data_IF_777233189088
#
_entry.id   IF_777233189088
#
_cell.length_a   1.000
_cell.length_b   1.000
_cell.length_c   1.000
_cell.angle_alpha   90.00
_cell.angle_beta   90.00
_cell.angle_gamma   90.00
#
_symmetry.space_group_name_H-M   'P 1'
#
loop_
_entity.id
_entity.type
_entity.pdbx_description
1 polymer ?
#
# COMPACT_ATOMS: atom_id res chain seq x y z
N UNK A 1 -4.99 -45.70 46.13
CA UNK A 1 -6.20 -45.05 46.08
C UNK A 1 -5.20 -43.51 45.84
N UNK A 2 -5.31 -42.50 44.73
CA UNK A 2 -4.86 -41.63 44.33
C UNK A 2 -5.05 -40.55 43.49
N UNK A 3 -5.19 -39.53 43.89
CA UNK A 3 -6.76 -38.53 43.99
C UNK A 3 -6.58 -37.80 42.33
N UNK A 4 -7.60 -37.90 42.10
CA UNK A 4 -7.84 -37.78 40.27
C UNK A 4 -8.10 -35.95 40.50
N UNK A 5 -6.69 -34.96 39.64
CA UNK A 5 -7.25 -33.18 39.87
C UNK A 5 -8.10 -33.15 38.57
N UNK A 6 -9.45 -32.31 39.50
CA UNK A 6 -10.33 -32.03 38.51
C UNK A 6 -9.81 -31.01 38.04
N UNK A 7 -9.43 -30.89 36.32
CA UNK A 7 -9.43 -29.33 35.85
C UNK A 7 -10.17 -28.77 35.09
N UNK A 8 -10.76 -27.61 35.81
CA UNK A 8 -11.80 -26.67 35.36
C UNK A 8 -11.09 -25.74 34.41
N UNK A 9 -11.76 -25.61 32.87
CA UNK A 9 -11.42 -24.57 31.98
C UNK A 9 -12.60 -23.67 32.03
N UNK A 10 -12.18 -22.53 32.80
CA UNK A 10 -13.10 -21.47 32.83
C UNK A 10 -12.80 -20.44 31.35
N UNK A 11 -14.06 -21.18 30.24
CA UNK A 11 -14.14 -20.14 29.51
C UNK A 11 -14.96 -19.08 29.43
N UNK A 12 -13.74 -17.86 29.63
CA UNK A 12 -14.10 -16.14 29.25
C UNK A 12 -14.81 -15.77 28.48
N UNK A 13 -16.39 -16.16 28.19
CA UNK A 13 -16.92 -15.36 26.56
C UNK A 13 -16.90 -13.52 26.95
N UNK A 14 -15.87 -13.24 26.12
CA UNK A 14 -16.34 -11.57 25.99
C UNK A 14 -16.87 -11.37 24.93
N UNK A 15 -18.37 -11.90 25.29
CA UNK A 15 -19.41 -11.09 24.16
C UNK A 15 -20.14 -9.30 24.91
N UNK A 16 -19.64 -8.44 24.43
CA UNK A 16 -19.81 -6.84 24.37
C UNK A 16 -20.06 -6.09 22.69
N UNK A 17 -21.12 -6.38 21.73
CA UNK A 17 -21.65 -5.29 21.35
C UNK A 17 -21.96 -4.16 22.04
N UNK A 18 -21.67 -2.85 22.13
CA UNK A 18 -22.47 -1.97 21.62
C UNK A 18 -21.56 -0.41 21.28
N UNK A 19 -22.15 -0.07 20.01
CA UNK A 19 -22.21 1.03 19.41
C UNK A 19 -22.91 2.14 19.79
N UNK A 20 -22.30 3.51 20.36
CA UNK A 20 -23.24 4.71 20.29
C UNK A 20 -22.96 5.94 19.64
N UNK A 21 -23.75 5.94 18.37
CA UNK A 21 -23.82 7.33 17.72
C UNK A 21 -24.36 8.18 18.74
N UNK A 22 -23.36 9.29 18.67
CA UNK A 22 -23.56 10.35 19.04
C UNK A 22 -23.38 11.36 18.66
N UNK A 23 -24.27 12.25 17.71
CA UNK A 23 -24.68 13.54 17.59
C UNK A 23 -23.48 14.99 17.82
N UNK A 24 -23.32 15.04 16.29
CA UNK A 24 -23.35 16.46 16.13
C UNK A 24 -23.98 16.65 15.14
N UNK A 25 -24.98 17.99 15.92
CA UNK A 25 -25.71 18.59 15.27
C UNK A 25 -25.50 20.25 15.03
N UNK A 26 -25.38 20.80 13.87
CA UNK A 26 -25.43 21.95 13.21
C UNK A 26 -24.54 23.02 13.85
N UNK A 27 -23.39 23.66 12.58
CA UNK A 27 -24.06 24.90 12.08
C UNK A 27 -23.52 25.40 11.09
N UNK A 28 -24.98 25.97 10.59
CA UNK A 28 -25.07 26.08 9.00
C UNK A 28 -24.94 28.04 9.47
N UNK A 29 -23.74 28.61 8.71
CA UNK A 29 -23.62 30.35 8.70
C UNK A 29 -22.93 30.38 7.43
N UNK A 30 -24.16 30.23 6.03
CA UNK A 30 -23.79 31.09 4.95
C UNK A 30 -22.69 31.70 4.90
N UNK A 31 -21.99 31.32 3.13
CA UNK A 31 -21.14 32.38 2.68
C UNK A 31 -21.62 32.25 1.49
N UNK A 32 -22.13 33.06 0.72
CA UNK A 32 -22.60 33.94 -0.54
C UNK A 32 -22.16 32.94 -1.61
N UNK A 33 -22.79 32.36 -2.46
CA UNK A 33 -22.89 32.14 -4.17
C UNK A 33 -22.65 33.28 -4.66
N UNK A 34 -21.45 33.19 -5.27
CA UNK A 34 -20.66 33.89 -6.80
C UNK A 34 -20.42 33.45 -7.44
N UNK A 35 -21.49 32.94 -8.48
CA UNK A 35 -21.37 31.86 -9.74
C UNK A 35 -20.31 32.36 -11.05
N UNK A 36 -19.30 31.22 -10.76
CA UNK A 36 -18.56 31.77 -12.65
C UNK A 36 -18.61 29.93 -12.98
N UNK A 37 -19.74 30.05 -13.74
CA UNK A 37 -20.15 28.60 -14.56
C UNK A 37 -19.54 28.65 -15.66
N UNK A 38 -18.06 28.27 -15.68
CA UNK A 38 -17.27 27.93 -17.01
C UNK A 38 -17.59 26.39 -16.91
N UNK A 39 -18.08 26.01 -17.92
CA UNK A 39 -18.66 24.79 -17.94
C UNK A 39 -17.63 24.25 -18.98
N UNK A 40 -16.40 23.30 -18.13
CA UNK A 40 -15.83 22.27 -18.29
C UNK A 40 -16.89 20.84 -19.10
N UNK A 41 -17.00 21.13 -20.74
CA UNK A 41 -17.50 19.82 -20.99
C UNK A 41 -16.58 18.99 -21.28
N UNK A 42 -16.66 18.29 -20.14
CA UNK A 42 -15.83 16.78 -20.65
C UNK A 42 -16.68 15.76 -21.60
N UNK A 43 -16.02 15.92 -22.70
CA UNK A 43 -16.49 14.74 -23.63
C UNK A 43 -16.04 13.34 -23.35
N UNK A 44 -17.15 12.68 -22.24
CA UNK A 44 -16.46 11.27 -22.20
C UNK A 44 -17.37 10.56 -23.26
N UNK A 45 -16.28 10.08 -23.95
CA UNK A 45 -16.01 9.43 -25.27
C UNK A 45 -16.32 7.98 -24.11
N UNK A 46 -17.28 7.07 -24.55
CA UNK A 46 -17.01 5.37 -24.50
C UNK A 46 -16.26 4.73 -24.30
N UNK A 47 -15.30 5.32 -23.60
CA UNK A 47 -14.04 4.14 -23.01
C UNK A 47 -14.11 3.00 -22.69
N UNK A 48 -14.27 1.84 -23.18
CA UNK A 48 -14.93 0.51 -22.40
C UNK A 48 -14.06 0.06 -20.92
N UNK A 49 -14.69 0.56 -20.08
CA UNK A 49 -14.53 0.42 -18.81
C UNK A 49 -13.31 -0.68 -18.28
N UNK A 50 -12.11 -0.48 -18.63
CA UNK A 50 -11.23 -1.63 -18.31
C UNK A 50 -11.19 -1.84 -16.48
N UNK A 51 -11.47 -3.25 -16.63
CA UNK A 51 -12.14 -3.50 -14.90
C UNK A 51 -10.41 -3.60 -14.74
N UNK A 52 -10.01 -2.68 -13.37
CA UNK A 52 -8.86 -2.38 -13.01
C UNK A 52 -9.05 -3.70 -11.65
N UNK A 53 -7.81 -4.70 -11.78
CA UNK A 53 -7.65 -5.94 -10.88
C UNK A 53 -7.79 -5.50 -9.73
N UNK A 54 -7.84 -6.37 -8.55
CA UNK A 54 -8.08 -6.27 -7.14
C UNK A 54 -6.73 -5.94 -6.65
N UNK A 55 -5.37 -7.12 -7.34
CA UNK A 55 -3.61 -6.71 -7.14
C UNK A 55 -3.33 -5.53 -7.51
N UNK A 56 -4.13 -4.78 -8.45
CA UNK A 56 -3.32 -3.28 -9.09
C UNK A 56 -3.83 -2.34 -7.82
N UNK A 57 -5.53 -2.51 -7.44
CA UNK A 57 -5.85 -1.95 -6.53
C UNK A 57 -5.29 -1.69 -5.27
N UNK A 58 -4.77 -3.13 -4.82
CA UNK A 58 -3.72 -3.02 -3.70
C UNK A 58 -3.04 -2.49 -3.61
N UNK A 59 -1.52 -2.35 -4.99
CA UNK A 59 -0.61 -1.47 -5.34
C UNK A 59 -0.53 -0.03 -5.23
N UNK A 60 -1.64 0.22 -6.03
CA UNK A 60 -1.95 1.48 -5.60
C UNK A 60 -2.62 2.20 -4.83
N UNK A 61 -3.43 1.09 -3.80
CA UNK A 61 -3.41 2.00 -2.42
C UNK A 61 -2.63 1.74 -1.50
N UNK A 62 -1.05 1.10 -1.56
CA UNK A 62 -0.15 1.27 -0.91
C UNK A 62 0.93 2.30 -1.46
N UNK A 63 1.42 2.80 -2.78
CA UNK A 63 1.99 4.05 -3.24
C UNK A 63 1.16 5.14 -2.75
N UNK A 64 -0.27 5.11 -2.74
CA UNK A 64 -1.25 6.26 -2.03
C UNK A 64 -0.83 6.78 -0.55
N UNK A 65 -0.93 5.66 0.17
CA UNK A 65 -0.92 5.87 1.52
C UNK A 65 0.56 5.72 2.19
N UNK A 66 1.49 5.40 1.52
CA UNK A 66 2.82 5.22 2.01
C UNK A 66 3.46 6.87 1.34
N UNK A 67 3.37 7.36 0.31
CA UNK A 67 3.79 8.05 -0.18
C UNK A 67 3.12 9.35 0.36
N UNK A 68 2.12 9.14 0.62
CA UNK A 68 1.67 10.03 1.67
C UNK A 68 1.85 10.83 2.76
N UNK A 69 2.51 9.97 3.47
CA UNK A 69 3.23 10.16 4.57
C UNK A 69 4.61 10.40 4.76
N UNK A 70 5.13 9.68 3.38
CA UNK A 70 6.99 10.27 3.32
C UNK A 70 6.96 11.73 2.78
N UNK A 71 5.82 12.07 1.74
CA UNK A 71 5.98 13.64 1.84
C UNK A 71 6.03 14.49 3.08
N UNK A 72 5.72 14.19 3.63
CA UNK A 72 4.94 15.40 5.00
C UNK A 72 6.46 15.68 5.39
N UNK A 73 6.25 17.01 5.34
CA UNK A 73 7.75 18.19 6.22
C UNK A 73 7.87 17.76 7.11
N UNK A 74 7.25 16.79 8.36
CA UNK A 74 7.37 16.00 9.63
C UNK A 74 7.70 14.50 9.13
N UNK A 75 8.94 13.78 9.02
CA UNK A 75 9.03 12.19 8.52
C UNK A 75 8.44 11.36 10.18
N UNK A 76 7.07 11.33 10.03
CA UNK A 76 6.24 10.22 10.86
C UNK A 76 6.73 8.28 11.01
N UNK A 77 8.00 8.03 11.38
CA UNK A 77 8.56 6.87 11.16
C UNK A 77 7.54 5.79 11.92
N UNK A 78 6.39 6.25 12.91
CA UNK A 78 5.62 5.24 13.17
C UNK A 78 4.34 5.36 12.15
N UNK A 79 4.33 5.99 11.58
CA UNK A 79 3.06 5.88 10.62
C UNK A 79 3.39 5.18 9.28
N UNK A 80 4.84 5.28 9.09
CA UNK A 80 5.57 4.63 8.07
C UNK A 80 5.45 3.17 8.88
N UNK A 81 6.16 2.83 9.74
CA UNK A 81 6.36 1.53 10.16
C UNK A 81 4.45 1.04 10.65
N UNK A 82 3.55 1.44 11.17
CA UNK A 82 2.06 1.53 10.59
C UNK A 82 1.37 0.69 8.94
N UNK A 83 2.11 1.43 8.35
CA UNK A 83 1.84 0.98 6.88
C UNK A 83 2.33 0.11 6.44
N UNK A 84 4.13 -0.36 6.61
CA UNK A 84 4.35 -1.44 6.42
C UNK A 84 4.08 -2.42 6.81
N UNK A 85 3.64 -2.75 8.27
CA UNK A 85 2.96 -3.76 8.64
C UNK A 85 1.76 -4.09 8.22
N UNK A 86 0.72 -3.24 7.87
CA UNK A 86 -0.46 -3.39 6.73
C UNK A 86 -0.29 -4.26 5.65
N UNK A 87 1.17 -3.30 5.12
CA UNK A 87 1.17 -3.63 2.95
C UNK A 87 2.51 -4.71 3.05
N UNK A 88 3.03 -5.01 3.77
CA UNK A 88 4.17 -6.03 3.32
C UNK A 88 4.07 -7.13 4.24
N UNK A 89 4.98 -8.14 3.92
CA UNK A 89 4.55 -9.65 4.51
C UNK A 89 5.86 -9.76 5.59
N UNK A 90 5.66 -10.50 6.82
CA UNK A 90 6.25 -10.81 7.43
C UNK A 90 7.87 -10.46 7.65
N UNK A 91 7.99 -11.70 5.85
CA UNK A 91 8.98 -11.79 5.77
C UNK A 91 10.18 -11.06 4.97
N UNK A 92 9.15 -9.91 4.51
CA UNK A 92 9.86 -8.62 3.70
C UNK A 92 10.21 -7.68 4.69
N UNK A 93 9.20 -7.68 5.85
CA UNK A 93 9.85 -6.62 6.99
C UNK A 93 10.81 -7.18 7.92
N UNK A 94 11.13 -8.76 7.72
CA UNK A 94 12.51 -9.06 8.50
C UNK A 94 13.12 -8.67 7.86
N UNK A 95 13.16 -8.89 6.38
CA UNK A 95 14.40 -8.68 5.53
C UNK A 95 14.43 -6.90 5.60
N UNK A 96 14.00 -6.23 5.30
CA UNK A 96 13.91 -4.69 5.34
C UNK A 96 14.24 -4.00 6.75
N UNK A 97 13.84 -4.73 7.42
CA UNK A 97 14.77 -4.03 8.89
C UNK A 97 16.03 -4.28 9.43
N UNK A 98 16.39 -5.54 8.69
CA UNK A 98 18.02 -6.35 9.13
C UNK A 98 18.98 -5.30 8.08
N UNK A 99 18.20 -4.47 7.45
CA UNK A 99 19.02 -3.60 6.90
C UNK A 99 19.20 -2.40 7.70
N UNK A 100 20.28 -1.74 9.00
CA UNK A 100 20.04 -0.84 9.56
C UNK A 100 20.22 0.63 8.71
N UNK A 101 20.99 1.35 7.54
CA UNK A 101 20.82 1.97 6.95
C UNK A 101 20.62 1.52 5.25
N UNK A 102 19.68 2.22 4.32
CA UNK A 102 19.14 2.35 3.55
C UNK A 102 19.53 3.64 2.42
N UNK A 103 20.52 3.64 1.67
CA UNK A 103 20.77 4.99 0.94
C UNK A 103 19.77 5.34 0.11
N UNK A 104 18.63 4.80 -0.03
CA UNK A 104 17.87 4.70 -1.20
C UNK A 104 15.92 4.18 -1.02
N UNK A 105 15.26 4.84 -1.11
CA UNK A 105 14.31 4.07 -0.91
C UNK A 105 13.65 3.01 -1.90
N UNK A 106 13.59 1.56 -1.55
CA UNK A 106 13.58 0.36 -2.41
C UNK A 106 12.26 0.34 -2.53
N UNK A 107 10.74 1.11 -2.54
CA UNK A 107 9.94 1.31 -2.86
C UNK A 107 9.67 2.17 -4.28
N UNK A 108 10.59 2.96 -4.27
CA UNK A 108 10.49 3.63 -6.05
C UNK A 108 11.68 3.47 -6.32
N UNK A 109 12.85 2.61 -5.80
CA UNK A 109 14.18 2.60 -6.60
C UNK A 109 15.21 3.67 -6.44
N UNK A 110 14.78 4.43 -5.91
CA UNK A 110 15.80 5.51 -5.88
C UNK A 110 15.81 6.75 -4.51
N UNK A 111 16.19 8.08 -4.43
CA UNK A 111 16.67 8.68 -3.08
C UNK A 111 15.66 9.54 -3.02
N UNK A 112 15.01 10.68 -4.43
CA UNK A 112 14.22 11.29 -4.26
C UNK A 112 13.06 10.79 -5.73
N UNK A 113 11.94 11.33 -5.35
CA UNK A 113 10.88 11.32 -6.89
C UNK A 113 9.94 12.24 -7.59
N UNK A 114 9.93 12.87 -8.60
CA UNK A 114 8.89 13.49 -9.20
C UNK A 114 7.80 14.13 -8.29
N UNK A 115 7.52 15.29 -8.14
CA UNK A 115 6.10 16.15 -7.45
C UNK A 115 5.01 15.16 -7.81
N UNK A 116 4.96 14.79 -9.66
CA UNK A 116 3.73 14.24 -10.17
C UNK A 116 3.79 12.24 -10.10
N UNK A 117 4.84 12.11 -9.15
CA UNK A 117 5.06 10.37 -9.17
C UNK A 117 3.60 9.58 -8.98
N UNK A 118 2.79 10.02 -8.30
CA UNK A 118 1.40 9.31 -7.73
C UNK A 118 0.57 9.43 -9.31
N UNK A 119 0.86 10.19 -10.26
CA UNK A 119 -0.12 10.97 -11.22
C UNK A 119 0.18 10.37 -12.35
N UNK A 120 1.62 9.92 -12.68
CA UNK A 120 2.24 9.11 -13.51
C UNK A 120 2.76 7.57 -12.86
N UNK A 121 1.95 7.07 -12.18
CA UNK A 121 2.19 5.91 -11.49
C UNK A 121 1.44 5.01 -12.16
N UNK A 122 1.65 3.66 -13.10
CA UNK A 122 1.47 2.16 -14.02
C UNK A 122 1.47 1.03 -13.21
N UNK A 123 0.59 0.78 -13.00
CA UNK A 123 0.93 -0.88 -12.68
C UNK A 123 0.43 -1.78 -13.77
N UNK A 124 1.33 -3.08 -14.11
CA UNK A 124 0.50 -3.92 -15.12
C UNK A 124 1.72 -5.34 -14.43
N UNK A 125 0.25 -6.30 -15.07
CA UNK A 125 0.63 -7.52 -14.74
C UNK A 125 2.07 -8.07 -15.48
N UNK A 126 2.78 -8.41 -14.71
CA UNK A 126 4.27 -9.27 -15.61
C UNK A 126 3.82 -10.27 -16.53
N UNK A 127 4.14 -10.77 -17.17
CA UNK A 127 3.88 -12.16 -18.34
C UNK A 127 3.34 -12.80 -17.32
N UNK A 128 2.46 -13.47 -17.96
CA UNK A 128 1.85 -15.25 -17.11
C UNK A 128 2.74 -15.98 -17.03
N UNK A 129 4.35 -15.82 -16.66
CA UNK A 129 4.75 -16.92 -16.16
C UNK A 129 5.61 -16.59 -14.58
N UNK A 130 4.93 -15.41 -14.24
CA UNK A 130 5.11 -15.20 -12.98
C UNK A 130 3.56 -14.44 -12.23
N UNK A 131 2.98 -15.46 -12.28
CA UNK A 131 1.38 -15.35 -11.64
C UNK A 131 1.05 -14.32 -10.51
N UNK A 132 2.17 -13.69 -9.66
CA UNK A 132 1.99 -12.82 -9.10
C UNK A 132 3.18 -11.67 -8.84
N UNK A 133 3.73 -11.40 -9.60
CA UNK A 133 4.60 -10.28 -10.32
C UNK A 133 3.68 -9.25 -10.70
N UNK A 134 4.01 -7.70 -10.67
CA UNK A 134 3.26 -6.43 -10.99
C UNK A 134 4.91 -5.56 -11.51
N UNK A 135 4.48 -4.83 -12.82
CA UNK A 135 5.61 -4.17 -13.19
C UNK A 135 5.02 -2.93 -12.69
N UNK A 136 6.27 -1.82 -11.67
CA UNK A 136 5.53 -0.77 -11.77
C UNK A 136 6.57 0.16 -12.28
N UNK A 137 5.35 1.27 -13.08
CA UNK A 137 6.26 2.21 -14.44
C UNK A 137 5.92 3.63 -13.70
N UNK A 138 7.07 4.49 -13.86
CA UNK A 138 6.29 5.88 -14.32
C UNK A 138 6.33 6.65 -15.44
N UNK A 139 5.69 6.70 -15.78
CA UNK A 139 5.86 7.95 -17.06
C UNK A 139 6.20 9.50 -16.93
N UNK A 140 7.14 9.26 -18.05
CA UNK A 140 7.47 11.12 -17.81
C UNK A 140 7.74 11.06 -19.83
N UNK A 141 7.40 12.25 -19.82
CA UNK A 141 7.25 13.54 -21.00
C UNK A 141 6.32 11.84 -21.83
N UNK A 142 5.83 11.36 -21.66
CA UNK A 142 4.39 9.94 -22.26
C UNK A 142 5.74 8.99 -22.99
N UNK A 143 6.77 9.00 -22.28
CA UNK A 143 7.68 7.77 -21.48
C UNK A 143 7.37 6.82 -20.66
N UNK A 144 7.18 5.58 -20.43
CA UNK A 144 6.89 4.66 -19.49
C UNK A 144 8.45 4.42 -19.18
N UNK A 145 8.68 4.45 -17.91
CA UNK A 145 9.92 4.06 -17.39
C UNK A 145 10.07 2.55 -16.41
N UNK A 146 10.36 1.65 -16.14
CA UNK A 146 10.17 0.42 -15.36
C UNK A 146 11.21 1.29 -14.07
N UNK A 147 10.41 1.05 -13.02
CA UNK A 147 11.00 1.60 -11.88
C UNK A 147 11.53 0.40 -11.21
N UNK A 148 10.77 -0.74 -10.85
CA UNK A 148 10.73 -2.18 -10.07
C UNK A 148 9.61 -2.80 -10.78
N UNK A 149 9.67 -3.88 -10.09
CA UNK A 149 8.53 -5.40 -10.15
C UNK A 149 8.59 -5.59 -8.39
N UNK A 150 7.06 -5.71 -8.77
CA UNK A 150 7.00 -6.43 -6.65
C UNK A 150 5.87 -7.72 -6.91
N UNK A 151 7.00 -8.19 -5.91
CA UNK A 151 6.14 -9.61 -5.92
C UNK A 151 4.97 -9.78 -4.88
N UNK A 152 3.31 -9.69 -4.84
CA UNK A 152 2.76 -10.03 -3.59
C UNK A 152 2.27 -11.53 -3.65
N UNK A 153 2.07 -11.62 -2.15
CA UNK A 153 1.03 -12.87 -2.17
C UNK A 153 -0.22 -12.89 -1.49
N UNK A 154 -1.09 -13.79 -1.51
CA UNK A 154 -2.23 -13.82 -0.58
C UNK A 154 -2.02 -14.30 0.84
N UNK A 155 -2.16 -13.93 2.06
CA UNK A 155 -2.17 -14.31 3.38
C UNK A 155 -2.99 -13.64 4.16
N UNK A 156 -3.62 -15.35 4.68
CA UNK A 156 -5.22 -14.93 5.44
C UNK A 156 -6.22 -13.79 4.53
N UNK A 157 -6.57 -14.24 3.19
CA UNK A 157 -7.03 -13.78 2.34
C UNK A 157 -7.25 -11.89 2.02
N UNK A 158 -6.02 -11.34 2.75
CA UNK A 158 -5.18 -10.24 2.36
C UNK A 158 -4.33 -10.43 1.65
N UNK A 159 -3.68 -9.42 0.44
CA UNK A 159 -2.90 -9.07 -0.29
C UNK A 159 -1.47 -8.65 0.50
N UNK A 160 -0.08 -8.86 0.41
CA UNK A 160 0.84 -8.50 0.96
C UNK A 160 2.02 -8.37 0.10
N UNK A 161 2.89 -7.13 0.18
CA UNK A 161 3.85 -7.42 -0.66
C UNK A 161 5.19 -8.43 -0.23
N UNK A 162 5.58 -8.91 -1.15
CA UNK A 162 6.71 -9.96 -0.62
C UNK A 162 8.03 -9.99 -0.97
N UNK A 163 8.46 -9.26 -2.59
CA UNK A 163 9.68 -9.18 -2.67
C UNK A 163 9.16 -7.82 -3.52
N UNK A 164 10.90 -7.09 -3.49
CA UNK A 164 10.70 -6.01 -4.77
C UNK A 164 12.17 -6.47 -5.81
N UNK A 165 12.23 -6.48 -6.94
CA UNK A 165 13.15 -6.30 -7.74
C UNK A 165 13.45 -5.25 -8.75
N UNK A 166 14.56 -5.27 -9.26
CA UNK A 166 15.16 -4.34 -9.79
C UNK A 166 14.57 -4.77 -11.47
N UNK A 167 14.82 -3.83 -12.39
CA UNK A 167 14.14 -3.99 -13.53
C UNK A 167 14.27 -5.15 -14.40
N UNK A 168 15.70 -5.44 -14.16
CA UNK A 168 16.12 -6.72 -14.87
C UNK A 168 16.22 -8.34 -14.08
N UNK A 169 15.36 -8.43 -13.15
CA UNK A 169 14.81 -9.09 -12.16
C UNK A 169 15.68 -9.98 -11.32
N UNK A 170 16.72 -9.10 -10.73
CA UNK A 170 17.52 -9.24 -9.93
C UNK A 170 16.59 -8.57 -7.66
N UNK A 171 16.68 -9.91 -7.01
CA UNK A 171 16.03 -9.36 -5.87
C UNK A 171 16.42 -7.92 -5.92
N UNK A 172 16.11 -6.77 -4.97
CA UNK A 172 16.79 -6.13 -4.43
C UNK A 172 17.22 -5.91 -2.65
N UNK A 173 16.27 -6.81 -2.03
CA UNK A 173 16.25 -7.32 -0.66
C UNK A 173 16.60 -8.27 -0.32
N UNK A 174 17.99 -8.87 0.28
CA UNK A 174 17.99 -10.11 0.24
C UNK A 174 17.96 -10.46 1.63
N UNK A 175 18.58 -11.86 2.32
CA UNK A 175 18.57 -12.04 3.38
C UNK A 175 20.07 -11.95 3.08
N UNK A 176 21.10 -11.70 3.61
CA UNK A 176 22.42 -11.67 3.86
C UNK A 176 22.59 -13.32 4.21
N UNK A 177 23.38 -13.94 3.59
CA UNK A 177 23.96 -15.29 4.40
C UNK A 177 24.90 -14.64 5.21
N UNK A 178 24.90 -14.84 6.65
CA UNK A 178 26.22 -14.41 7.67
C UNK A 178 26.76 -15.45 7.25
N UNK A 179 28.03 -14.91 6.83
CA UNK A 179 29.69 -14.98 6.18
C UNK A 179 30.38 -15.46 7.15
#
# INVERSE_FOLDING_TARGET
>A
MNKWTLIIIVILSFSCKKNPNEKFKKEQNNISTKQNKDSLEMNISDEKKTEVSPEVLFIMSFYKNYMFEYDKDEYNLKEIEIILNEYCSENFLKIYNSYEYLDYNPFINGQDYPDDFLKNLKVESSDKILENRFIIYQTYNGIDYELLQMEIIKKEGNFKINKLYTPDGSEMLSMQSDK
#
